data_IF_665814226842
#
_entry.id   IF_665814226842
#
_cell.length_a   1.000
_cell.length_b   1.000
_cell.length_c   1.000
_cell.angle_alpha   90.00
_cell.angle_beta   90.00
_cell.angle_gamma   90.00
#
_symmetry.space_group_name_H-M   'P 1'
#
loop_
_entity.id
_entity.type
_entity.pdbx_description
1 polymer ?
#
# COMPACT_ATOMS: atom_id res chain seq x y z
N UNK A 1 36.15 -13.42 24.73
CA UNK A 1 36.49 -12.77 23.18
C UNK A 1 35.94 -13.55 22.12
N UNK A 2 34.93 -13.95 21.33
CA UNK A 2 34.26 -14.26 20.39
C UNK A 2 33.04 -13.66 19.93
N UNK A 3 33.23 -12.64 19.09
CA UNK A 3 32.28 -11.93 18.44
C UNK A 3 32.71 -12.30 16.90
N UNK A 4 31.67 -13.01 16.40
CA UNK A 4 31.87 -13.37 15.22
C UNK A 4 31.37 -11.88 14.52
N UNK A 5 32.26 -10.65 13.67
CA UNK A 5 31.70 -9.97 13.00
C UNK A 5 30.39 -10.77 11.95
N UNK A 6 29.44 -10.78 12.00
CA UNK A 6 28.66 -11.04 10.97
C UNK A 6 28.66 -10.14 9.69
N UNK A 7 28.75 -11.35 8.59
CA UNK A 7 28.84 -10.62 7.03
C UNK A 7 27.55 -9.87 6.81
N UNK A 8 27.36 -8.99 6.24
CA UNK A 8 26.04 -8.15 5.40
C UNK A 8 25.01 -9.39 5.04
N UNK A 9 25.47 -10.14 4.20
CA UNK A 9 24.67 -11.57 4.10
C UNK A 9 24.38 -12.33 5.01
N UNK A 10 24.53 -12.29 6.05
CA UNK A 10 24.36 -12.88 7.74
C UNK A 10 22.96 -12.06 8.24
N UNK A 11 23.61 -10.77 7.86
CA UNK A 11 22.69 -9.45 8.48
C UNK A 11 21.49 -9.62 7.83
N UNK A 12 21.33 -9.21 6.54
CA UNK A 12 20.16 -9.52 5.98
C UNK A 12 19.31 -10.98 6.00
N UNK A 13 20.00 -11.60 6.02
CA UNK A 13 19.91 -13.02 6.72
C UNK A 13 18.43 -13.36 7.55
N UNK A 14 19.30 -12.70 8.89
CA UNK A 14 18.88 -12.59 10.25
C UNK A 14 17.67 -11.47 10.04
N UNK A 15 17.65 -10.19 9.31
CA UNK A 15 16.96 -9.28 9.61
C UNK A 15 15.54 -9.73 8.77
N UNK A 16 15.84 -10.59 7.66
CA UNK A 16 14.37 -11.35 6.64
C UNK A 16 13.79 -12.45 7.60
N UNK A 17 14.61 -13.36 8.31
CA UNK A 17 14.18 -14.49 8.89
C UNK A 17 12.93 -13.84 10.28
N UNK A 18 13.48 -12.51 11.13
CA UNK A 18 13.21 -12.00 11.92
C UNK A 18 11.57 -11.04 11.58
N UNK A 19 12.05 -10.62 9.90
CA UNK A 19 10.59 -9.83 9.64
C UNK A 19 9.51 -10.71 9.35
N UNK A 20 9.06 -12.00 9.10
CA UNK A 20 8.34 -12.94 8.39
C UNK A 20 7.50 -13.37 9.90
N UNK A 21 6.30 -13.18 9.99
CA UNK A 21 5.70 -13.71 10.79
C UNK A 21 5.11 -15.41 10.23
N UNK A 22 4.86 -16.45 11.31
CA UNK A 22 4.63 -17.49 10.58
C UNK A 22 5.80 -19.00 10.36
N UNK A 23 6.75 -19.02 11.19
CA UNK A 23 8.08 -19.96 11.15
C UNK A 23 7.73 -20.54 12.81
N UNK A 24 7.03 -20.61 13.41
CA UNK A 24 6.62 -21.14 14.62
C UNK A 24 7.80 -20.33 16.10
N UNK A 25 8.17 -19.37 15.40
CA UNK A 25 9.25 -18.77 16.75
C UNK A 25 8.91 -17.20 16.08
N UNK A 26 8.23 -16.60 16.97
CA UNK A 26 8.05 -14.66 16.48
C UNK A 26 9.02 -14.14 17.77
N UNK A 27 9.53 -13.06 16.90
CA UNK A 27 10.23 -13.08 18.12
C UNK A 27 10.24 -12.08 19.37
N UNK A 28 10.83 -11.98 20.23
CA UNK A 28 10.50 -11.04 21.08
C UNK A 28 10.94 -9.53 20.85
N UNK A 29 9.58 -8.21 21.44
CA UNK A 29 10.26 -7.11 20.99
C UNK A 29 12.03 -6.83 21.48
N UNK A 30 12.48 -7.56 22.44
CA UNK A 30 14.07 -7.39 23.20
C UNK A 30 14.85 -8.01 21.71
N UNK A 31 14.54 -9.21 21.07
CA UNK A 31 15.37 -9.55 20.12
C UNK A 31 15.58 -8.66 19.14
N UNK A 32 14.00 -8.10 18.27
CA UNK A 32 13.80 -7.31 17.65
C UNK A 32 14.85 -6.08 17.54
N UNK A 33 14.66 -5.29 18.62
CA UNK A 33 14.95 -3.95 18.68
C UNK A 33 16.72 -3.86 18.71
N UNK A 34 16.65 -4.88 19.70
CA UNK A 34 18.46 -5.40 19.72
C UNK A 34 19.20 -5.89 18.20
N UNK A 35 18.24 -6.61 17.18
CA UNK A 35 19.62 -6.71 16.43
C UNK A 35 18.65 -5.42 15.37
N UNK A 36 18.23 -4.43 15.37
CA UNK A 36 17.76 -3.56 14.57
C UNK A 36 18.90 -2.55 15.28
N UNK A 37 19.01 -2.41 16.32
CA UNK A 37 19.75 -1.47 17.38
C UNK A 37 21.89 -1.42 16.72
N UNK A 38 21.77 -2.83 16.80
CA UNK A 38 23.52 -3.70 16.30
C UNK A 38 23.60 -3.23 14.57
N UNK A 39 22.85 -2.97 13.75
CA UNK A 39 22.97 -3.56 12.26
C UNK A 39 23.06 -1.76 12.19
N UNK A 40 21.64 -0.95 12.58
CA UNK A 40 22.19 0.56 12.18
C UNK A 40 23.52 1.24 12.80
N UNK A 41 23.64 0.55 13.89
CA UNK A 41 25.23 1.14 14.26
C UNK A 41 26.66 0.84 13.51
N UNK A 42 26.45 -0.74 13.29
CA UNK A 42 27.76 -1.22 12.10
C UNK A 42 27.55 -0.93 10.88
N UNK A 43 26.54 -0.87 10.18
CA UNK A 43 26.04 -0.26 9.06
C UNK A 43 25.91 0.80 8.45
N UNK A 44 26.07 2.33 9.44
CA UNK A 44 25.57 3.72 9.31
C UNK A 44 25.82 3.77 7.73
N UNK A 45 27.48 3.81 7.26
CA UNK A 45 27.41 3.94 5.97
C UNK A 45 27.14 2.97 4.76
N UNK A 46 27.27 2.12 5.24
CA UNK A 46 26.22 0.86 4.26
C UNK A 46 25.40 1.45 2.57
N UNK A 47 26.16 0.96 1.71
CA UNK A 47 25.43 1.59 -0.15
C UNK A 47 24.68 -0.30 -0.29
N UNK A 48 24.64 -1.00 0.46
CA UNK A 48 23.70 -2.26 0.50
C UNK A 48 22.12 -1.59 -0.10
N UNK A 49 21.32 -1.63 -1.04
CA UNK A 49 20.19 -1.37 -1.32
C UNK A 49 19.23 -2.12 -0.38
N UNK A 50 20.23 -3.97 -0.41
CA UNK A 50 19.02 -5.01 0.34
C UNK A 50 19.30 -4.71 1.57
N UNK A 51 20.01 -4.32 2.13
CA UNK A 51 20.23 -4.39 3.48
C UNK A 51 19.64 -3.25 3.96
N UNK A 52 19.59 -1.97 3.70
CA UNK A 52 18.73 -0.63 3.85
C UNK A 52 17.13 -1.58 3.59
N UNK A 53 16.87 -2.01 2.70
CA UNK A 53 15.28 -2.15 2.39
C UNK A 53 15.59 -3.21 3.36
N UNK A 54 15.75 -4.18 3.97
CA UNK A 54 15.24 -5.21 4.90
C UNK A 54 15.37 -4.62 6.58
N UNK A 55 16.05 -3.37 6.71
CA UNK A 55 16.02 -2.70 7.86
C UNK A 55 14.85 -1.82 8.03
N UNK A 56 14.16 -1.22 6.60
CA UNK A 56 13.08 -0.35 7.08
C UNK A 56 11.78 -1.16 6.98
N UNK A 57 12.17 -2.57 6.45
CA UNK A 57 10.70 -3.34 6.84
C UNK A 57 11.43 -3.72 8.22
N UNK A 58 11.91 -4.03 8.68
CA UNK A 58 12.19 -4.23 10.22
C UNK A 58 11.84 -3.56 11.03
N UNK A 59 11.59 -2.14 10.83
CA UNK A 59 11.70 -1.08 11.85
C UNK A 59 9.93 -0.44 11.07
N UNK A 60 9.40 -0.89 10.18
CA UNK A 60 8.10 -0.72 10.12
C UNK A 60 6.87 -2.04 10.68
N UNK A 61 7.53 -3.37 10.76
CA UNK A 61 7.35 -4.53 11.54
C UNK A 61 7.32 -4.42 13.03
N UNK A 62 8.73 -4.11 13.47
CA UNK A 62 8.82 -3.46 14.71
C UNK A 62 7.79 -2.92 15.63
N UNK A 63 7.59 -1.46 14.95
CA UNK A 63 6.48 -0.92 15.27
C UNK A 63 5.02 -1.12 14.78
N UNK A 64 4.68 -1.70 13.85
CA UNK A 64 3.45 -2.60 14.09
C UNK A 64 3.10 -3.16 15.08
N UNK A 65 4.27 -4.20 15.44
CA UNK A 65 4.00 -5.24 16.63
C UNK A 65 3.68 -4.86 17.77
N UNK A 66 5.29 -3.97 18.13
CA UNK A 66 5.42 -3.54 19.73
C UNK A 66 5.38 -2.39 19.95
N UNK A 67 5.38 -0.88 19.11
CA UNK A 67 5.28 0.14 19.56
C UNK A 67 3.90 0.45 19.53
N UNK A 68 3.68 1.63 20.67
CA UNK A 68 2.20 2.13 20.60
C UNK A 68 2.51 3.63 20.74
N UNK A 69 0.92 4.39 20.46
CA UNK A 69 1.06 5.92 20.65
C UNK A 69 1.89 6.42 19.38
N UNK A 70 2.57 7.69 20.11
CA UNK A 70 3.45 8.46 19.46
C UNK A 70 4.54 8.22 18.80
N UNK A 71 5.26 7.78 19.91
CA UNK A 71 6.37 6.89 19.57
C UNK A 71 6.14 6.36 18.43
N UNK A 72 5.59 5.65 17.65
CA UNK A 72 5.69 5.08 16.22
C UNK A 72 5.78 5.96 15.31
N UNK A 73 6.04 7.34 15.77
CA UNK A 73 6.06 7.78 14.12
C UNK A 73 7.79 8.26 14.17
N UNK A 74 8.32 8.04 15.01
CA UNK A 74 9.76 7.77 14.90
C UNK A 74 10.66 6.89 14.12
N UNK A 75 10.36 5.45 14.50
CA UNK A 75 10.68 4.55 14.22
C UNK A 75 9.69 4.20 12.40
N UNK A 76 8.07 4.64 12.58
CA UNK A 76 7.97 4.59 10.91
C UNK A 76 8.71 5.94 10.08
N UNK A 77 9.47 6.81 10.47
CA UNK A 77 9.99 8.05 9.65
C UNK A 77 11.19 7.39 9.10
N UNK A 78 11.79 6.43 10.63
CA UNK A 78 13.64 5.72 10.16
C UNK A 78 13.00 5.04 9.18
N UNK A 79 12.10 3.79 9.05
CA UNK A 79 11.63 2.83 8.41
C UNK A 79 12.06 3.30 6.66
N UNK A 80 10.77 4.72 6.74
CA UNK A 80 10.64 5.23 5.25
C UNK A 80 11.91 5.95 4.45
N UNK A 81 12.89 6.03 5.80
CA UNK A 81 14.20 6.73 5.45
C UNK A 81 15.29 5.62 5.04
N UNK A 82 15.10 4.27 5.40
CA UNK A 82 15.57 3.08 4.90
C UNK A 82 15.05 2.69 3.89
N UNK A 83 13.86 2.61 3.83
CA UNK A 83 13.35 2.23 2.18
C UNK A 83 13.54 3.23 0.85
N UNK A 84 14.01 4.42 1.29
CA UNK A 84 14.10 5.29 0.11
C UNK A 84 15.58 5.37 -0.50
N UNK A 85 16.33 5.60 0.49
CA UNK A 85 18.02 4.94 0.58
C UNK A 85 18.12 3.66 -0.23
N UNK A 86 17.06 2.82 -0.06
CA UNK A 86 16.98 1.25 -0.62
C UNK A 86 16.44 1.61 -2.46
N UNK A 87 15.35 2.46 -2.50
CA UNK A 87 15.01 3.01 -3.83
C UNK A 87 16.11 3.89 -4.89
N UNK A 88 16.91 4.24 -4.05
CA UNK A 88 18.19 5.50 -4.61
C UNK A 88 19.26 4.44 -4.91
N UNK A 89 19.38 3.49 -4.12
CA UNK A 89 20.78 2.81 -4.37
C UNK A 89 20.41 1.49 -4.90
N UNK A 90 19.05 1.00 -5.11
CA UNK A 90 18.97 -0.11 -6.54
C UNK A 90 18.87 0.22 -7.91
N UNK A 91 18.67 1.75 -8.13
CA UNK A 91 19.06 2.42 -8.94
C UNK A 91 20.01 1.85 -10.32
N UNK A 92 19.81 0.90 -11.20
CA UNK A 92 20.82 0.52 -12.31
C UNK A 92 21.11 -0.84 -11.71
N UNK A 93 20.95 -1.44 -10.64
CA UNK A 93 21.40 -2.46 -10.43
C UNK A 93 20.58 -3.83 -9.84
N UNK A 94 19.07 -3.57 -9.82
CA UNK A 94 18.48 -4.59 -9.82
C UNK A 94 17.33 -4.08 -10.75
N UNK A 95 16.12 -5.00 -11.48
CA UNK A 95 15.51 -4.73 -12.55
C UNK A 95 14.06 -4.19 -11.88
N UNK A 96 13.47 -3.01 -12.52
CA UNK A 96 12.38 -2.08 -12.26
C UNK A 96 11.52 -3.17 -11.63
N UNK A 97 11.13 -4.71 -12.35
CA UNK A 97 10.40 -5.60 -11.99
C UNK A 97 10.82 -7.11 -11.77
N UNK A 98 10.58 -8.05 -11.71
CA UNK A 98 10.63 -9.47 -11.60
C UNK A 98 10.07 -10.32 -12.60
N UNK A 99 9.98 -11.24 -12.94
CA UNK A 99 9.38 -12.17 -13.89
C UNK A 99 8.54 -12.95 -12.31
N UNK A 100 7.40 -13.07 -12.85
CA UNK A 100 6.26 -13.94 -12.45
C UNK A 100 7.38 -14.94 -11.85
N UNK A 101 8.04 -15.74 -12.33
CA UNK A 101 9.19 -17.01 -11.60
C UNK A 101 9.81 -16.34 -10.46
N UNK A 102 10.38 -15.58 -11.10
CA UNK A 102 11.47 -15.07 -10.06
C UNK A 102 10.32 -15.04 -8.58
N UNK A 103 9.43 -13.95 -8.67
CA UNK A 103 9.02 -13.28 -7.71
C UNK A 103 8.57 -14.16 -6.49
N UNK A 104 8.52 -15.15 -6.78
CA UNK A 104 8.12 -16.43 -5.98
C UNK A 104 9.62 -17.26 -4.99
N UNK A 105 10.90 -16.56 -5.48
CA UNK A 105 11.71 -17.19 -4.85
C UNK A 105 12.33 -16.79 -3.97
N UNK A 106 12.00 -17.15 -2.70
CA UNK A 106 12.51 -16.74 -1.28
C UNK A 106 14.20 -15.24 -1.26
N UNK A 107 13.65 -14.13 -0.94
CA UNK A 107 14.71 -13.18 -1.41
C UNK A 107 15.03 -12.08 -2.37
N UNK A 108 13.68 -12.36 -3.26
CA UNK A 108 13.55 -11.86 -4.55
C UNK A 108 13.73 -10.31 -3.97
N UNK A 109 13.67 -9.34 -4.64
CA UNK A 109 13.48 -8.22 -4.49
C UNK A 109 13.16 -7.40 -5.73
N UNK A 110 12.44 -6.65 -5.89
CA UNK A 110 12.91 -5.70 -7.53
C UNK A 110 12.53 -4.24 -6.76
N UNK A 111 12.89 -2.62 -8.15
CA UNK A 111 12.85 -1.89 -7.48
C UNK A 111 11.03 -1.59 -7.04
N UNK A 112 10.39 -1.85 -8.16
CA UNK A 112 9.24 -1.64 -7.68
C UNK A 112 8.08 -1.79 -6.39
N UNK A 113 8.87 -3.38 -6.23
CA UNK A 113 8.94 -3.64 -4.51
C UNK A 113 8.88 -2.57 -3.60
N UNK A 114 10.15 -2.43 -3.20
CA UNK A 114 10.63 -1.38 -3.05
C UNK A 114 9.98 0.29 -2.59
N UNK A 115 9.87 0.57 -3.98
CA UNK A 115 8.70 1.74 -3.76
C UNK A 115 7.18 1.79 -3.93
N UNK A 116 6.65 0.26 -3.92
CA UNK A 116 5.32 0.13 -3.31
C UNK A 116 5.30 0.37 -1.76
N UNK A 117 6.30 -0.60 -1.25
CA UNK A 117 6.49 0.00 0.43
C UNK A 117 6.32 1.36 0.73
N UNK A 118 7.31 1.91 0.35
CA UNK A 118 7.46 3.46 0.68
C UNK A 118 6.88 3.99 0.46
N UNK A 119 5.41 3.77 -0.78
CA UNK A 119 4.15 4.75 -0.96
C UNK A 119 3.13 3.79 -0.35
N UNK A 120 2.99 3.06 0.33
CA UNK A 120 2.12 1.97 1.04
C UNK A 120 2.11 3.02 2.42
N UNK A 121 2.96 2.50 3.10
CA UNK A 121 3.80 3.26 4.44
C UNK A 121 3.13 4.92 4.65
N UNK A 122 3.74 5.47 3.46
CA UNK A 122 3.19 7.02 3.36
C UNK A 122 1.62 7.16 3.25
N UNK A 123 1.18 6.15 2.55
CA UNK A 123 -0.32 6.63 2.51
C UNK A 123 -1.08 6.28 3.59
N UNK A 124 -0.89 5.18 4.23
CA UNK A 124 -1.59 4.29 5.15
C UNK A 124 -1.40 4.60 6.50
N UNK A 125 -0.37 5.05 7.05
CA UNK A 125 0.13 5.67 8.39
C UNK A 125 0.19 6.92 8.64
N UNK A 126 -1.03 7.11 9.53
CA UNK A 126 -1.64 8.67 9.70
C UNK A 126 -0.59 9.05 10.46
N UNK A 127 0.24 9.00 11.14
CA UNK A 127 1.14 9.93 11.74
C UNK A 127 2.41 10.02 11.24
N UNK A 128 2.58 9.85 9.81
CA UNK A 128 3.59 9.91 9.03
C UNK A 128 3.29 10.40 8.00
N UNK A 129 1.52 10.41 7.42
CA UNK A 129 0.94 10.21 6.14
C UNK A 129 1.35 11.83 5.32
N UNK A 130 1.76 11.13 4.32
CA UNK A 130 2.07 12.47 2.93
C UNK A 130 1.67 11.66 1.86
N UNK A 131 0.36 12.35 1.20
CA UNK A 131 -0.30 11.61 0.62
C UNK A 131 0.40 11.75 -1.08
N UNK A 132 0.93 13.13 -1.11
CA UNK A 132 1.76 13.71 -2.22
C UNK A 132 2.63 12.63 -3.00
N UNK A 133 3.56 12.40 -2.17
CA UNK A 133 4.88 11.37 -1.97
C UNK A 133 4.21 10.14 -1.99
N UNK A 134 3.56 9.47 -1.30
CA UNK A 134 2.69 8.26 -1.96
C UNK A 134 2.66 8.00 -3.20
N UNK A 135 1.75 9.00 -3.79
CA UNK A 135 1.04 8.71 -4.88
C UNK A 135 2.14 8.67 -5.72
N UNK A 136 3.09 9.62 -5.50
CA UNK A 136 4.44 9.89 -6.68
C UNK A 136 4.46 8.49 -6.44
N UNK A 137 5.28 7.89 -5.76
CA UNK A 137 6.43 6.49 -5.72
C UNK A 137 4.93 5.58 -6.18
N UNK A 138 3.98 5.27 -5.62
CA UNK A 138 2.70 3.75 -6.49
C UNK A 138 2.29 4.33 -7.54
N UNK A 139 2.04 5.63 -8.27
CA UNK A 139 1.50 6.19 -9.31
C UNK A 139 2.78 6.05 -10.19
N UNK A 140 3.84 6.54 -10.46
CA UNK A 140 4.84 5.61 -11.22
C UNK A 140 4.81 4.34 -11.78
N UNK A 141 4.82 3.42 -10.56
CA UNK A 141 4.83 2.03 -10.81
C UNK A 141 3.73 1.86 -11.47
N UNK A 142 2.37 2.05 -11.05
CA UNK A 142 0.88 1.75 -11.86
C UNK A 142 0.91 1.94 -12.98
N UNK A 143 1.63 3.04 -13.54
CA UNK A 143 1.18 3.26 -14.91
C UNK A 143 2.21 2.73 -15.81
N UNK A 144 3.51 2.43 -15.45
CA UNK A 144 4.32 1.22 -16.24
C UNK A 144 4.39 -0.29 -15.84
N UNK A 145 3.55 -0.73 -15.01
CA UNK A 145 3.15 -1.93 -15.03
C UNK A 145 1.41 -2.25 -15.25
N UNK A 146 1.13 -3.67 -15.71
CA UNK A 146 -0.39 -4.03 -15.71
C UNK A 146 -0.47 -5.03 -14.64
N UNK A 147 0.37 -5.27 -14.15
CA UNK A 147 0.74 -6.19 -12.59
C UNK A 147 -0.56 -5.92 -11.73
N UNK A 148 -1.18 -7.06 -10.99
CA UNK A 148 -1.57 -6.77 -9.73
C UNK A 148 -1.00 -6.61 -8.52
N UNK A 149 -0.50 -5.80 -8.20
CA UNK A 149 -0.36 -5.47 -6.26
C UNK A 149 -1.38 -4.90 -5.54
N UNK A 150 -1.17 -5.69 -4.35
CA UNK A 150 -2.37 -5.18 -3.02
C UNK A 150 -1.92 -3.62 -2.64
N UNK A 151 -1.05 -3.11 -2.31
CA UNK A 151 -0.26 -1.86 -2.17
C UNK A 151 -0.59 -0.59 -3.17
N UNK A 152 -1.15 -1.26 -4.45
CA UNK A 152 -2.64 -0.53 -5.05
C UNK A 152 -3.84 0.14 -5.00
N UNK A 153 -4.46 -0.70 -3.81
CA UNK A 153 -5.59 -0.84 -3.42
C UNK A 153 -5.01 1.04 -1.78
N UNK A 154 -4.15 0.95 -1.13
CA UNK A 154 -3.90 2.39 -1.08
C UNK A 154 -3.22 3.35 -2.07
N UNK A 155 -2.89 3.51 -3.33
CA UNK A 155 -3.23 4.48 -4.14
C UNK A 155 -4.34 4.76 -4.76
N UNK A 156 -5.44 3.77 -4.93
CA UNK A 156 -6.58 4.35 -4.98
C UNK A 156 -7.23 5.05 -3.63
N UNK A 157 -7.12 4.49 -2.74
CA UNK A 157 -7.83 5.50 -1.22
C UNK A 157 -7.21 6.50 -1.17
N UNK A 158 -5.59 6.92 -1.71
CA UNK A 158 -4.88 8.34 -1.38
C UNK A 158 -6.27 9.24 -2.43
N UNK A 159 -6.57 8.96 -3.71
CA UNK A 159 -7.39 9.93 -4.19
C UNK A 159 -8.68 9.94 -3.22
N UNK A 160 -9.31 8.87 -2.30
CA UNK A 160 -10.27 9.12 -1.67
C UNK A 160 -10.10 10.22 -0.77
N UNK A 161 -8.79 10.17 0.09
CA UNK A 161 -8.78 10.84 1.06
C UNK A 161 -8.15 12.29 0.66
N UNK A 162 -7.95 12.40 -0.42
CA UNK A 162 -7.85 13.83 -1.20
C UNK A 162 -9.33 14.52 -1.35
N UNK A 163 -10.03 13.90 -1.71
CA UNK A 163 -11.88 14.31 -2.30
C UNK A 163 -11.85 13.62 -3.63
N UNK A 164 -10.69 13.51 -4.53
CA UNK A 164 -10.75 13.00 -6.07
C UNK A 164 -11.92 11.38 -5.72
N UNK A 165 -12.81 11.26 -5.14
CA UNK A 165 -13.40 10.02 -5.77
C UNK A 165 -14.12 9.33 -6.60
N UNK A 166 -13.85 10.20 -7.95
CA UNK A 166 -13.95 9.88 -9.71
C UNK A 166 -12.74 8.96 -9.68
N UNK A 167 -11.32 9.64 -9.51
CA UNK A 167 -10.37 9.24 -9.71
C UNK A 167 -9.96 7.85 -8.65
N UNK A 168 -10.58 8.08 -7.28
CA UNK A 168 -10.17 6.54 -6.93
C UNK A 168 -11.06 5.40 -7.51
N UNK A 169 -12.31 5.69 -8.03
CA UNK A 169 -13.20 5.11 -8.19
C UNK A 169 -12.43 3.84 -9.55
N UNK A 170 -12.04 4.95 -10.31
CA UNK A 170 -11.40 4.80 -11.83
C UNK A 170 -9.90 4.09 -11.72
N UNK A 171 -9.43 3.77 -10.68
CA UNK A 171 -7.60 3.04 -10.22
C UNK A 171 -8.71 1.83 -9.72
N UNK A 172 -9.23 2.32 -8.76
CA UNK A 172 -9.86 0.73 -7.84
C UNK A 172 -10.67 -0.27 -8.95
N UNK A 173 -11.34 0.39 -9.97
CA UNK A 173 -11.85 -0.51 -10.96
C UNK A 173 -10.67 -1.24 -12.51
N UNK A 174 -10.03 0.07 -12.67
CA UNK A 174 -8.02 -0.63 -13.07
C UNK A 174 -8.28 -1.93 -12.51
N UNK A 175 -7.44 -1.55 -11.36
CA UNK A 175 -7.17 -2.81 -10.35
C UNK A 175 -7.72 -3.81 -9.92
N UNK A 176 -9.01 -4.22 -10.58
CA UNK A 176 -9.96 -5.14 -9.76
C UNK A 176 -9.19 -5.66 -11.34
N UNK A 177 -9.53 -5.15 -12.63
CA UNK A 177 -9.28 -5.78 -14.00
C UNK A 177 -7.56 -6.49 -14.11
N UNK A 178 -7.28 -5.62 -13.26
CA UNK A 178 -5.79 -6.56 -13.20
C UNK A 178 -5.60 -7.31 -12.51
N UNK A 179 -6.22 -7.90 -11.50
CA UNK A 179 -6.32 -8.97 -10.50
C UNK A 179 -7.17 -10.53 -11.40
N UNK A 180 -7.99 -9.60 -11.81
CA UNK A 180 -8.60 -10.70 -12.90
C UNK A 180 -7.95 -11.29 -13.94
N UNK A 181 -6.90 -10.74 -14.17
CA UNK A 181 -6.15 -11.06 -15.29
C UNK A 181 -4.87 -12.05 -15.18
N UNK A 182 -4.51 -11.82 -13.79
CA UNK A 182 -3.42 -12.16 -12.69
C UNK A 182 -3.48 -13.62 -12.79
N UNK A 183 -1.79 -14.29 -13.00
CA UNK A 183 -1.85 -15.63 -12.57
C UNK A 183 -2.17 -15.69 -11.40
N UNK A 184 -1.66 -15.06 -10.36
CA UNK A 184 -2.02 -14.94 -8.97
C UNK A 184 -3.13 -15.15 -8.43
N UNK A 185 -4.19 -13.92 -8.72
CA UNK A 185 -4.91 -13.58 -8.19
C UNK A 185 -6.84 -13.72 -9.41
N UNK A 186 -6.11 -13.88 -10.37
CA UNK A 186 -7.64 -14.84 -11.00
C UNK A 186 -8.63 -15.96 -10.13
N UNK A 187 -7.71 -17.07 -9.92
CA UNK A 187 -9.02 -17.63 -9.09
C UNK A 187 -9.37 -17.25 -7.49
N UNK A 188 -9.07 -16.18 -7.21
CA UNK A 188 -9.74 -15.34 -6.04
C UNK A 188 -9.37 -14.19 -5.90
N UNK A 189 -10.01 -13.54 -7.15
CA UNK A 189 -9.78 -12.27 -6.80
C UNK A 189 -10.33 -11.48 -6.08
N UNK A 190 -9.69 -10.28 -5.35
CA UNK A 190 -9.23 -9.73 -3.96
C UNK A 190 -10.60 -8.81 -4.03
N UNK A 191 -11.29 -8.75 -2.81
CA UNK A 191 -12.95 -8.19 -2.77
C UNK A 191 -12.33 -6.47 -2.48
N UNK A 192 -11.43 -5.95 -2.42
CA UNK A 192 -10.83 -4.81 -1.50
C UNK A 192 -10.85 -3.57 -2.64
N UNK A 193 -10.77 -3.83 -4.48
CA UNK A 193 -10.69 -3.18 -4.99
C UNK A 193 -12.16 -2.38 -5.51
N UNK A 194 -13.23 -3.51 -5.16
CA UNK A 194 -14.67 -3.23 -5.58
C UNK A 194 -14.87 -2.80 -4.35
N UNK A 195 -14.59 -3.10 -3.06
CA UNK A 195 -15.10 -2.21 -2.23
C UNK A 195 -14.84 -1.04 -1.99
N UNK A 196 -13.96 -0.18 -2.72
CA UNK A 196 -13.04 1.01 -3.03
C UNK A 196 -14.13 1.82 -4.37
N UNK A 197 -14.12 1.48 -4.81
CA UNK A 197 -15.02 1.73 -6.13
C UNK A 197 -16.86 2.11 -5.48
N UNK A 198 -16.99 0.99 -4.56
CA UNK A 198 -18.58 1.49 -4.52
C UNK A 198 -18.31 2.31 -3.07
N UNK A 199 -17.66 2.60 -2.35
CA UNK A 199 -17.13 3.38 -0.95
C UNK A 199 -17.31 4.51 -2.25
N UNK A 200 -16.30 4.80 -2.74
CA UNK A 200 -16.16 6.54 -3.99
C UNK A 200 -17.08 6.34 -4.24
N UNK A 201 -17.79 5.64 -5.25
CA UNK A 201 -19.10 6.16 -5.80
C UNK A 201 -20.76 6.44 -5.22
N UNK A 202 -20.41 5.92 -3.55
CA UNK A 202 -21.46 6.74 -2.58
C UNK A 202 -21.39 8.21 -2.07
N UNK A 203 -19.61 8.41 -1.87
CA UNK A 203 -19.45 9.77 -1.32
C UNK A 203 -19.51 11.00 -2.34
N UNK A 204 -19.28 10.96 -3.80
CA UNK A 204 -19.66 11.77 -4.65
C UNK A 204 -20.79 11.94 -5.15
N UNK A 205 -21.46 11.21 -4.83
CA UNK A 205 -23.10 11.81 -4.97
C UNK A 205 -23.84 12.08 -3.80
N UNK A 206 -22.97 12.22 -2.94
CA UNK A 206 -23.44 12.60 -1.50
C UNK A 206 -23.24 13.86 -1.49
N UNK A 207 -22.15 14.20 -2.26
CA UNK A 207 -21.34 15.88 -2.14
C UNK A 207 -22.25 16.24 -2.93
N UNK A 208 -22.51 16.33 -4.62
CA UNK A 208 -23.82 16.68 -5.29
C UNK A 208 -24.79 16.87 -4.78
N UNK A 209 -25.44 16.00 -3.95
CA UNK A 209 -26.86 16.16 -3.56
C UNK A 209 -26.77 17.16 -2.69
N UNK A 210 -25.36 17.45 -1.73
CA UNK A 210 -25.50 18.63 -0.35
C UNK A 210 -25.15 19.52 -1.54
N UNK A 211 -24.65 19.98 -2.57
CA UNK A 211 -24.44 21.31 -3.55
C UNK A 211 -25.79 21.18 -4.29
N UNK A 212 -26.80 20.47 -4.31
CA UNK A 212 -28.09 20.48 -5.04
C UNK A 212 -28.05 20.16 -6.51
N UNK A 213 -26.72 19.90 -6.77
CA UNK A 213 -26.24 18.76 -7.79
C UNK A 213 -27.55 17.72 -8.36
N UNK A 214 -28.50 17.40 -8.20
CA UNK A 214 -29.62 16.34 -7.97
C UNK A 214 -29.32 15.86 -9.14
N UNK A 215 -29.07 15.78 -10.54
CA UNK A 215 -29.38 15.65 -11.99
C UNK A 215 -27.62 14.62 -11.95
N UNK A 216 -26.68 14.91 -11.74
CA UNK A 216 -25.18 14.30 -11.12
C UNK A 216 -25.34 13.18 -10.19
N UNK A 217 -25.90 13.51 -8.90
CA UNK A 217 -26.38 12.87 -8.04
C UNK A 217 -27.25 11.36 -8.23
N UNK A 218 -28.34 11.45 -9.42
CA UNK A 218 -28.82 10.40 -10.04
C UNK A 218 -28.04 9.57 -10.80
N UNK A 219 -27.23 10.28 -11.58
CA UNK A 219 -26.73 9.78 -12.70
C UNK A 219 -25.29 8.98 -12.10
N UNK A 220 -24.48 9.22 -11.08
CA UNK A 220 -23.42 8.41 -9.97
C UNK A 220 -24.14 7.19 -9.52
N UNK A 221 -25.15 7.41 -8.90
CA UNK A 221 -26.09 6.68 -7.98
C UNK A 221 -26.55 5.67 -8.80
N UNK A 222 -26.97 5.55 -10.02
CA UNK A 222 -27.62 4.55 -11.58
C UNK A 222 -26.20 4.07 -11.59
N UNK A 223 -25.13 4.51 -12.07
CA UNK A 223 -23.67 4.26 -12.08
C UNK A 223 -23.33 2.79 -11.50
N UNK A 224 -23.95 3.36 -10.02
CA UNK A 224 -22.94 1.88 -8.72
C UNK A 224 -24.11 0.93 -9.12
N UNK A 225 -25.53 1.10 -9.37
CA UNK A 225 -26.39 0.29 -9.75
C UNK A 225 -26.21 -0.57 -10.75
N UNK A 226 -26.04 0.06 -11.89
CA UNK A 226 -25.09 -0.89 -13.26
C UNK A 226 -24.71 -1.55 -13.23
N UNK A 227 -23.28 -1.55 -11.99
CA UNK A 227 -22.47 -2.27 -11.84
C UNK A 227 -22.39 -3.21 -10.74
N UNK A 228 -23.70 -3.35 -10.30
CA UNK A 228 -24.13 -3.89 -9.40
C UNK A 228 -23.52 -4.31 -7.79
N UNK A 229 -23.35 -2.60 -7.43
CA UNK A 229 -22.31 -2.30 -6.23
C UNK A 229 -23.62 -1.87 -5.80
N UNK A 230 -25.03 -1.25 -5.96
CA UNK A 230 -25.62 -0.95 -4.65
C UNK A 230 -26.20 -1.15 -3.70
N UNK A 231 -26.52 -0.99 -2.74
CA UNK A 231 -27.12 -1.26 -1.43
C UNK A 231 -28.72 -1.38 -1.76
N UNK A 232 -29.26 -1.69 -1.10
CA UNK A 232 -30.51 -1.14 -0.82
C UNK A 232 -31.29 0.08 -0.50
N UNK A 233 -29.95 0.39 0.64
CA UNK A 233 -30.31 2.08 0.68
C UNK A 233 -29.88 2.56 -0.02
N UNK A 234 -28.63 2.43 -0.98
CA UNK A 234 -28.75 3.47 -2.45
C UNK A 234 -29.37 3.08 -3.12
N UNK A 235 -30.29 2.29 -3.44
CA UNK A 235 -30.84 1.98 -4.34
C UNK A 235 -32.56 2.90 -4.32
N UNK A 236 -32.90 2.67 -2.53
CA UNK A 236 -34.03 3.76 -1.85
C UNK A 236 -33.55 5.16 -1.79
N UNK A 237 -32.53 5.25 -2.30
CA UNK A 237 -32.03 7.21 -2.04
C UNK A 237 -32.21 7.38 -3.45
N UNK A 238 -31.74 6.83 -4.60
CA UNK A 238 -31.65 6.65 -5.90
C UNK A 238 -33.64 7.18 -6.34
N UNK A 239 -34.22 6.00 -5.79
CA UNK A 239 -35.91 6.76 -6.13
C UNK A 239 -36.59 7.96 -5.67
N UNK A 240 -35.85 8.17 -4.68
CA UNK A 240 -36.36 9.38 -3.91
C UNK A 240 -35.73 10.97 -4.86
N UNK A 241 -34.43 10.64 -4.88
CA UNK A 241 -33.68 11.17 -5.71
C UNK A 241 -34.87 11.84 -7.02
N UNK A 242 -34.81 10.72 -7.94
CA UNK A 242 -35.89 10.80 -8.88
C UNK A 242 -37.17 11.59 -9.02
N UNK A 243 -37.84 11.34 -7.56
CA UNK A 243 -39.26 11.24 -7.46
C UNK A 243 -38.82 13.09 -7.15
N UNK A 244 -37.82 13.46 -6.81
CA UNK A 244 -37.61 14.59 -5.97
C UNK A 244 -37.05 15.72 -7.40
N UNK A 245 -36.56 15.58 -8.19
CA UNK A 245 -35.67 15.69 -9.30
C UNK A 245 -36.53 16.25 -10.27
N UNK A 246 -38.19 15.63 -10.59
CA UNK A 246 -39.43 15.88 -11.45
C UNK A 246 -39.80 16.97 -10.64
N UNK A 247 -39.65 17.53 -9.45
CA UNK A 247 -40.74 18.70 -8.95
C UNK A 247 -39.87 20.07 -9.08
N UNK A 248 -38.74 19.99 -9.85
CA UNK A 248 -37.99 21.44 -10.15
C UNK A 248 -37.62 21.54 -11.45
#
# INVERSE_FOLDING_TARGET
MFFSKMSVAQTIKSLREMSHLGLGNEPSQSEMHKLISKVEKRFLDSDSYELEYRLGIALRNYTAWFVRGDERKLYLQEAVQHLEKAYALSKEVISEELTATDKHTLGSLDRNTIACEVGFILIDEAIIRDLEKGISYLGTIFNNTTNYYPQFCSYAEAFYMLGDYLKSAEVALELHRRAEKSFEWKGSVPPAPIGIVAKAYRAKPKEHKKNGEIRQAISLFQKLDDMNMATDNDQKLLEKLRVSGKKQ
#
